data_IF_845793636890
#
_entry.id   IF_845793636890
#
_cell.length_a   1.000
_cell.length_b   1.000
_cell.length_c   1.000
_cell.angle_alpha   90.00
_cell.angle_beta   90.00
_cell.angle_gamma   90.00
#
_symmetry.space_group_name_H-M   'P 1'
#
loop_
_entity.id
_entity.type
_entity.pdbx_description
1 polymer ?
#
# COMPACT_ATOMS: atom_id res chain seq x y z
N UNK A 1 27.39 -21.51 33.06
CA UNK A 1 26.47 -21.09 31.92
C UNK A 1 26.16 -20.03 32.15
N UNK A 2 26.12 -18.87 31.69
CA UNK A 2 25.08 -17.65 31.77
C UNK A 2 24.35 -17.60 29.65
N UNK A 3 22.51 -17.78 30.35
CA UNK A 3 21.68 -17.65 29.33
C UNK A 3 22.26 -16.12 28.67
N UNK A 4 22.80 -15.53 27.73
CA UNK A 4 22.62 -14.45 27.09
C UNK A 4 21.06 -13.87 26.42
N UNK A 5 20.57 -13.21 27.12
CA UNK A 5 19.41 -12.27 26.91
C UNK A 5 19.44 -13.25 25.59
N UNK A 6 17.95 -12.89 25.11
CA UNK A 6 17.20 -12.60 23.94
C UNK A 6 16.74 -10.88 23.43
N UNK A 7 17.30 -10.49 23.11
CA UNK A 7 16.82 -8.92 23.00
C UNK A 7 15.66 -9.00 21.88
N UNK A 8 14.92 -8.86 22.65
CA UNK A 8 13.03 -8.52 22.56
C UNK A 8 12.95 -7.09 21.93
N UNK A 9 14.00 -7.09 20.16
CA UNK A 9 13.97 -5.70 19.52
C UNK A 9 12.01 -5.74 19.32
N UNK A 10 11.77 -5.15 19.54
CA UNK A 10 9.97 -4.75 19.51
C UNK A 10 10.80 -3.53 18.77
N UNK A 11 10.11 -2.90 17.57
CA UNK A 11 10.08 -1.72 17.19
C UNK A 11 9.64 -0.34 18.14
N UNK A 12 10.23 0.60 19.05
CA UNK A 12 10.14 1.10 19.78
C UNK A 12 8.48 2.05 18.79
N UNK A 13 7.34 2.08 19.41
CA UNK A 13 6.13 2.94 18.86
C UNK A 13 6.92 4.60 18.26
N UNK A 14 5.79 4.29 17.10
CA UNK A 14 6.03 5.69 16.11
C UNK A 14 5.76 7.02 17.34
N UNK A 15 6.38 7.96 17.27
CA UNK A 15 6.11 9.62 18.01
C UNK A 15 5.18 9.93 17.40
N UNK A 16 4.19 10.94 17.10
CA UNK A 16 3.21 10.92 16.81
C UNK A 16 3.46 12.17 15.44
N UNK A 17 4.83 12.61 15.99
CA UNK A 17 5.53 13.47 14.72
C UNK A 17 5.71 12.33 13.47
N UNK A 18 6.49 11.65 13.59
CA UNK A 18 6.88 10.77 12.85
C UNK A 18 5.23 10.03 11.91
N UNK A 19 4.52 9.80 13.06
CA UNK A 19 3.12 8.82 12.38
C UNK A 19 2.24 10.18 11.50
N UNK A 20 2.48 11.37 11.89
CA UNK A 20 2.61 12.87 10.85
C UNK A 20 2.87 12.68 9.50
N UNK A 21 4.23 12.73 9.70
CA UNK A 21 5.26 12.68 8.36
C UNK A 21 4.97 12.02 7.51
N UNK A 22 4.61 10.10 8.16
CA UNK A 22 4.20 9.27 7.16
C UNK A 22 2.89 9.27 6.47
N UNK A 23 1.88 9.74 7.44
CA UNK A 23 0.71 10.15 6.77
C UNK A 23 0.88 11.40 5.90
N UNK A 24 1.19 11.99 6.34
CA UNK A 24 1.25 13.34 4.98
C UNK A 24 1.30 13.74 3.77
N UNK A 25 1.31 12.57 2.75
CA UNK A 25 1.48 12.38 1.61
C UNK A 25 0.04 12.07 1.33
N UNK A 26 -0.83 11.38 1.95
CA UNK A 26 -2.19 10.88 2.16
C UNK A 26 -3.26 11.71 2.87
N UNK A 27 -2.90 12.38 3.78
CA UNK A 27 -3.52 13.24 4.54
C UNK A 27 -4.91 13.82 4.00
N UNK A 28 -4.80 14.19 2.54
CA UNK A 28 -5.72 14.85 1.88
C UNK A 28 -6.72 14.13 1.12
N UNK A 29 -6.37 12.87 1.11
CA UNK A 29 -7.16 11.62 0.58
C UNK A 29 -8.48 11.65 1.39
N UNK A 30 -9.87 11.03 0.50
CA UNK A 30 -10.95 10.51 1.37
C UNK A 30 -10.60 9.73 2.40
N UNK A 31 -11.62 9.61 3.57
CA UNK A 31 -10.84 8.57 4.54
C UNK A 31 -11.31 7.30 4.28
N UNK A 32 -12.21 7.09 3.17
CA UNK A 32 -12.19 5.52 2.53
C UNK A 32 -11.05 5.35 1.72
N UNK A 33 -10.39 6.10 0.84
CA UNK A 33 -9.02 5.44 -0.02
C UNK A 33 -8.08 5.75 1.22
N UNK A 34 -7.99 6.49 2.48
CA UNK A 34 -6.93 6.36 3.17
C UNK A 34 -7.08 5.00 3.61
N UNK A 35 -8.27 4.40 4.11
CA UNK A 35 -8.13 3.07 4.71
C UNK A 35 -7.95 1.87 3.53
N UNK A 36 -8.08 1.77 2.53
CA UNK A 36 -7.55 1.14 1.30
C UNK A 36 -6.15 1.00 1.06
N UNK A 37 -5.41 2.45 1.58
CA UNK A 37 -4.10 3.00 1.32
C UNK A 37 -3.14 1.89 2.60
N UNK A 38 -3.78 2.01 3.95
CA UNK A 38 -3.23 1.42 4.64
C UNK A 38 -3.54 -0.09 4.79
N UNK A 39 -4.72 -0.71 4.02
CA UNK A 39 -4.67 -2.24 3.82
C UNK A 39 -4.11 -2.69 3.05
N UNK A 40 -3.87 -1.97 1.81
CA UNK A 40 -2.88 -2.14 0.93
C UNK A 40 -1.51 -2.25 1.11
N UNK A 41 -1.67 -1.80 2.14
CA UNK A 41 0.06 -1.14 2.23
C UNK A 41 0.51 -2.90 2.99
N UNK A 42 -0.37 -3.04 3.88
CA UNK A 42 0.06 -4.93 4.16
C UNK A 42 0.49 -6.24 3.15
N UNK A 43 0.32 -5.74 1.50
CA UNK A 43 0.30 -6.31 0.29
C UNK A 43 1.28 -5.58 0.01
N UNK A 44 2.72 -5.07 -0.31
CA UNK A 44 3.85 -4.91 -0.58
C UNK A 44 3.32 -5.59 -1.97
N UNK A 45 3.84 -6.78 -2.32
CA UNK A 45 4.19 -7.25 -3.61
C UNK A 45 2.88 -7.30 -4.56
N UNK A 46 2.25 -7.43 -3.86
CA UNK A 46 0.89 -6.87 -4.54
C UNK A 46 0.54 -5.80 -5.41
N UNK A 47 1.06 -4.25 -4.50
CA UNK A 47 1.53 -3.25 -4.97
C UNK A 47 1.84 -3.10 -6.25
N UNK A 48 2.99 -3.52 -5.99
CA UNK A 48 4.16 -3.72 -7.31
C UNK A 48 3.34 -4.09 -8.52
N UNK A 49 3.11 -5.61 -8.52
CA UNK A 49 2.27 -6.25 -9.58
C UNK A 49 1.07 -5.26 -10.07
N UNK A 50 -0.01 -5.02 -9.53
CA UNK A 50 -0.60 -3.90 -9.72
C UNK A 50 -0.04 -2.54 -10.31
N UNK A 51 0.96 -1.83 -10.21
CA UNK A 51 1.61 -0.70 -10.22
C UNK A 51 1.67 -1.32 -11.88
N UNK A 52 2.60 -2.15 -11.97
CA UNK A 52 3.16 -3.01 -12.93
C UNK A 52 2.06 -3.60 -14.15
N UNK A 53 1.13 -3.65 -13.96
CA UNK A 53 -0.44 -4.29 -14.64
C UNK A 53 -0.98 -2.94 -15.16
N UNK A 54 -1.15 -2.01 -14.34
CA UNK A 54 -1.47 -0.80 -14.56
C UNK A 54 -0.85 0.38 -15.64
N UNK A 55 0.61 0.26 -15.49
CA UNK A 55 1.53 0.62 -16.62
C UNK A 55 0.94 -0.26 -17.70
N UNK A 56 0.97 -1.73 -18.16
CA UNK A 56 1.04 -2.56 -18.98
C UNK A 56 -0.25 -2.44 -19.80
N UNK A 57 -1.48 -1.71 -19.16
CA UNK A 57 -2.55 -1.61 -18.99
C UNK A 57 -3.40 -0.12 -19.47
N UNK A 58 -2.73 0.35 -20.17
CA UNK A 58 -3.01 2.21 -19.80
C UNK A 58 -4.38 2.84 -20.79
N UNK A 59 -5.24 1.80 -21.18
CA UNK A 59 -5.62 1.58 -21.80
C UNK A 59 -7.48 1.00 -21.39
N UNK A 60 -6.93 0.01 -20.41
CA UNK A 60 -7.65 -0.49 -19.67
C UNK A 60 -8.17 -0.02 -18.60
N UNK A 61 -10.00 0.40 -18.55
CA UNK A 61 -10.78 1.63 -17.68
C UNK A 61 -11.94 0.83 -17.99
N UNK A 62 -12.77 1.61 -16.13
CA UNK A 62 -14.04 0.86 -16.22
C UNK A 62 -14.67 -0.13 -15.94
N UNK A 63 -15.48 -1.06 -17.02
CA UNK A 63 -15.69 -2.33 -16.66
C UNK A 63 -14.73 -3.19 -17.19
N UNK A 64 -13.68 -2.77 -17.73
CA UNK A 64 -12.64 -3.75 -18.60
C UNK A 64 -11.29 -3.78 -17.01
N UNK A 65 -11.41 -2.56 -16.70
CA UNK A 65 -11.07 -2.69 -15.54
C UNK A 65 -11.41 -4.07 -14.11
N UNK A 66 -12.26 -3.66 -14.07
CA UNK A 66 -12.86 -4.39 -12.62
C UNK A 66 -12.97 -6.46 -13.42
N UNK A 67 -13.51 -6.15 -14.75
CA UNK A 67 -13.60 -7.48 -15.34
C UNK A 67 -11.73 -8.07 -15.10
N UNK A 68 -10.84 -7.47 -15.12
CA UNK A 68 -9.41 -7.61 -15.24
C UNK A 68 -9.14 -7.80 -13.38
N UNK A 69 -9.68 -6.94 -12.59
CA UNK A 69 -9.19 -7.14 -11.43
C UNK A 69 -10.09 -8.50 -10.92
N UNK A 70 -10.84 -8.81 -11.25
CA UNK A 70 -11.78 -9.98 -11.14
C UNK A 70 -11.15 -10.75 -11.43
N UNK A 71 -10.07 -11.31 -12.45
CA UNK A 71 -9.32 -12.29 -12.43
C UNK A 71 -7.73 -12.51 -11.88
N UNK A 72 -7.24 -10.97 -10.90
CA UNK A 72 -6.56 -10.76 -10.35
C UNK A 72 -6.66 -11.75 -8.46
N UNK A 73 -5.60 -12.30 -8.34
CA UNK A 73 -5.41 -12.81 -6.43
C UNK A 73 -5.82 -11.62 -5.94
N UNK A 74 -5.31 -10.74 -6.15
CA UNK A 74 -5.18 -9.30 -4.66
C UNK A 74 -5.90 -9.53 -3.76
N UNK A 75 -6.01 -9.11 -3.14
CA UNK A 75 -6.48 -8.47 -1.90
C UNK A 75 -7.66 -7.15 -2.72
N UNK A 76 -9.16 -6.96 -2.44
CA UNK A 76 -10.17 -6.12 -3.14
C UNK A 76 -9.28 -4.47 -2.24
N UNK A 77 -8.23 -4.20 -1.63
CA UNK A 77 -8.06 -3.26 -1.51
C UNK A 77 -7.03 -2.63 -2.42
N UNK A 78 -5.59 -3.72 -2.86
CA UNK A 78 -4.80 -3.19 -4.05
C UNK A 78 -6.09 -3.14 -5.41
N UNK A 79 -6.82 -3.66 -5.41
CA UNK A 79 -7.59 -4.02 -6.58
C UNK A 79 -8.32 -2.44 -6.84
N UNK A 80 -8.76 -2.07 -5.69
CA UNK A 80 -9.14 -0.74 -5.82
C UNK A 80 -8.37 0.87 -5.93
N UNK A 81 -7.06 0.67 -5.66
CA UNK A 81 -5.91 1.47 -6.10
C UNK A 81 -6.24 1.69 -7.74
N UNK A 82 -6.44 -0.07 -8.03
CA UNK A 82 -6.11 0.25 -9.75
C UNK A 82 -6.96 1.25 -10.37
N UNK A 83 -7.82 1.61 -9.57
CA UNK A 83 -8.66 2.82 -10.07
C UNK A 83 -7.89 3.94 -9.68
N UNK A 84 -7.30 4.03 -9.02
CA UNK A 84 -6.27 5.36 -8.54
C UNK A 84 -4.97 5.57 -8.58
N UNK A 85 -4.52 5.83 -10.63
CA UNK A 85 -2.92 5.31 -10.84
C UNK A 85 -2.11 6.53 -10.25
N UNK A 86 -2.58 7.39 -9.53
CA UNK A 86 -1.65 7.96 -9.10
C UNK A 86 -1.39 7.64 -7.69
N UNK A 87 -1.79 7.11 -6.66
CA UNK A 87 -1.91 6.43 -5.34
C UNK A 87 -1.52 5.24 -5.72
N UNK A 88 -1.67 4.41 -6.88
CA UNK A 88 -0.98 3.09 -6.86
C UNK A 88 0.58 3.35 -7.32
N UNK A 89 0.98 4.83 -8.14
CA UNK A 89 1.83 4.50 -8.35
C UNK A 89 3.20 5.04 -6.76
N UNK A 90 2.00 6.69 -6.70
CA UNK A 90 3.04 6.74 -5.05
C UNK A 90 3.56 5.52 -3.90
N UNK A 91 2.55 4.63 -4.28
CA UNK A 91 2.69 3.61 -3.28
C UNK A 91 3.88 2.46 -3.88
N UNK A 92 4.33 2.29 -5.08
CA UNK A 92 4.89 1.31 -5.59
C UNK A 92 6.91 2.17 -5.86
N UNK A 93 6.28 3.63 -5.87
CA UNK A 93 7.41 4.55 -5.61
C UNK A 93 8.03 4.66 -4.20
N UNK A 94 7.13 4.58 -3.47
CA UNK A 94 7.51 5.29 -1.94
C UNK A 94 7.58 3.60 -0.90
N UNK A 95 8.17 2.89 -1.52
CA UNK A 95 7.78 0.97 -1.22
C UNK A 95 7.83 1.38 0.33
N UNK A 96 9.30 1.85 1.06
CA UNK A 96 9.96 2.15 2.23
C UNK A 96 8.73 2.62 3.00
N UNK A 97 8.01 3.13 2.28
CA UNK A 97 6.68 4.25 3.27
C UNK A 97 5.55 3.18 3.75
N UNK A 98 5.25 2.47 2.46
CA UNK A 98 4.27 1.41 2.28
C UNK A 98 4.04 0.24 2.79
N UNK A 99 5.38 0.03 3.68
CA UNK A 99 5.72 -1.19 4.16
C UNK A 99 5.99 -0.56 5.69
N UNK A 100 6.03 0.98 5.82
CA UNK A 100 5.79 1.15 7.35
C UNK A 100 4.32 1.51 7.76
N UNK A 101 3.82 2.09 7.08
CA UNK A 101 1.95 1.54 7.41
C UNK A 101 1.42 0.59 7.56
#
# INVERSE_FOLDING_TARGET
MPLAQAQNNVPAPFKKEEIEQLVAPIALYPDALVAQILMASTYPLEVVEAARWAKANPKVKDNALEDAMQKQKWDPSVKSLTAFPSVLAMMNEKLDMTQKL
#
